data_IF_912090951438
#
_entry.id   IF_912090951438
#
_cell.length_a   1.000
_cell.length_b   1.000
_cell.length_c   1.000
_cell.angle_alpha   90.00
_cell.angle_beta   90.00
_cell.angle_gamma   90.00
#
_symmetry.space_group_name_H-M   'P 1'
#
loop_
_entity.id
_entity.type
_entity.pdbx_description
1 polymer ?
#
# COMPACT_ATOMS: atom_id res chain seq x y z
N UNK A 1 17.69 -5.26 -19.21
CA UNK A 1 18.53 -6.08 -18.35
C UNK A 1 17.42 -7.37 -17.98
N UNK A 2 17.67 -8.68 -17.95
CA UNK A 2 16.71 -9.81 -17.40
C UNK A 2 17.69 -10.47 -16.50
N UNK A 3 17.19 -10.85 -15.73
CA UNK A 3 17.75 -11.77 -14.47
C UNK A 3 16.26 -13.19 -14.85
N UNK A 4 16.39 -14.36 -14.66
CA UNK A 4 15.30 -15.15 -14.65
C UNK A 4 15.90 -16.92 -14.15
N UNK A 5 14.89 -17.19 -13.07
CA UNK A 5 14.88 -18.68 -12.57
C UNK A 5 16.40 -18.78 -12.07
N UNK A 6 16.63 -17.34 -10.84
CA UNK A 6 17.96 -17.62 -10.15
C UNK A 6 17.47 -18.19 -8.85
N UNK A 7 18.28 -19.06 -7.93
CA UNK A 7 18.42 -19.97 -7.03
C UNK A 7 19.45 -19.06 -6.24
N UNK A 8 19.74 -18.50 -5.14
CA UNK A 8 20.52 -17.85 -4.71
C UNK A 8 20.16 -17.51 -3.22
N UNK A 9 21.32 -17.71 -1.74
CA UNK A 9 21.13 -17.35 -0.72
C UNK A 9 20.66 -15.71 -0.45
N UNK A 10 21.62 -15.06 -1.40
CA UNK A 10 21.56 -13.32 -1.46
C UNK A 10 21.72 -13.07 -2.53
N UNK A 11 20.44 -12.30 -3.53
CA UNK A 11 20.92 -11.23 -4.19
C UNK A 11 20.70 -9.62 -4.33
N UNK A 12 21.50 -9.66 -4.75
CA UNK A 12 21.91 -7.69 -4.58
C UNK A 12 21.98 -6.94 -5.92
N UNK A 13 21.56 -6.17 -5.91
CA UNK A 13 21.43 -5.21 -7.75
C UNK A 13 21.55 -3.33 -7.01
N UNK A 14 22.84 -2.99 -7.36
CA UNK A 14 23.19 -2.25 -7.19
C UNK A 14 23.57 -0.72 -7.92
N UNK A 15 23.02 -0.12 -7.93
CA UNK A 15 23.19 1.19 -8.83
C UNK A 15 23.03 1.42 -10.36
N UNK A 16 21.98 0.26 -10.36
CA UNK A 16 21.39 0.01 -12.18
C UNK A 16 21.01 1.12 -12.65
N UNK A 17 21.70 1.22 -14.00
CA UNK A 17 21.06 2.24 -15.14
C UNK A 17 20.44 1.81 -16.08
N UNK A 18 19.52 1.18 -16.69
CA UNK A 18 18.64 0.72 -17.67
C UNK A 18 17.90 1.59 -18.27
N UNK A 19 16.97 0.72 -19.75
CA UNK A 19 16.25 1.00 -20.31
C UNK A 19 15.21 0.24 -19.22
N UNK A 20 15.18 -0.64 -19.21
CA UNK A 20 14.51 -1.90 -18.24
C UNK A 20 15.02 -2.81 -17.79
N UNK A 21 14.51 -3.11 -16.44
CA UNK A 21 14.76 -4.37 -15.83
C UNK A 21 13.89 -5.27 -15.26
N UNK A 22 14.17 -6.40 -15.87
CA UNK A 22 13.02 -7.49 -15.55
C UNK A 22 13.97 -8.75 -14.49
N UNK A 23 13.38 -8.77 -13.43
CA UNK A 23 13.53 -10.14 -12.22
C UNK A 23 12.70 -11.04 -12.75
N UNK A 24 12.98 -12.19 -12.77
CA UNK A 24 11.63 -13.42 -12.79
C UNK A 24 12.10 -14.60 -12.52
N UNK A 25 11.06 -15.22 -11.56
CA UNK A 25 11.24 -16.71 -10.55
C UNK A 25 12.61 -16.49 -9.80
N UNK A 26 12.78 -15.71 -9.07
CA UNK A 26 13.71 -15.42 -8.28
C UNK A 26 13.70 -16.36 -6.80
N UNK A 27 14.48 -16.75 -6.50
CA UNK A 27 13.99 -17.64 -4.95
C UNK A 27 15.39 -17.22 -4.28
N UNK A 28 15.23 -16.33 -3.17
CA UNK A 28 16.42 -16.43 -2.21
C UNK A 28 16.28 -16.04 -0.52
N UNK A 29 17.19 -16.55 0.09
CA UNK A 29 17.06 -15.88 1.14
C UNK A 29 16.40 -14.25 1.30
N UNK A 30 17.27 -13.56 0.57
CA UNK A 30 17.65 -12.41 0.56
C UNK A 30 17.47 -11.69 -1.10
N UNK A 31 16.93 -10.76 -1.09
CA UNK A 31 16.71 -10.11 -2.48
C UNK A 31 16.97 -8.24 -1.89
N UNK A 32 17.63 -7.71 -2.27
CA UNK A 32 17.93 -6.31 -2.52
C UNK A 32 18.15 -5.54 -3.81
N UNK A 33 17.06 -4.43 -4.02
CA UNK A 33 17.72 -3.61 -5.42
C UNK A 33 18.18 -2.15 -4.37
N UNK A 34 18.77 -1.39 -4.63
CA UNK A 34 19.22 -0.51 -4.48
C UNK A 34 19.44 0.44 -5.49
N UNK A 35 19.62 1.63 -5.65
CA UNK A 35 19.85 2.77 -6.62
C UNK A 35 19.70 2.72 -8.07
N UNK A 36 18.09 1.98 -8.44
CA UNK A 36 18.08 1.47 -9.48
C UNK A 36 17.06 2.78 -9.77
N UNK A 37 17.65 3.10 -11.22
CA UNK A 37 17.26 4.13 -12.25
C UNK A 37 16.99 3.25 -13.76
N UNK A 38 15.64 3.15 -14.31
CA UNK A 38 15.82 2.52 -15.25
C UNK A 38 13.80 3.50 -15.52
N UNK A 39 13.55 3.11 -16.86
CA UNK A 39 12.51 3.75 -17.48
C UNK A 39 11.44 2.13 -17.09
N UNK A 40 11.74 1.00 -16.83
CA UNK A 40 10.56 -0.09 -16.07
C UNK A 40 11.12 -0.82 -15.63
N UNK A 41 11.06 -1.49 -13.90
CA UNK A 41 11.34 -2.22 -13.68
C UNK A 41 10.05 -3.39 -13.03
N UNK A 42 9.91 -4.82 -13.07
CA UNK A 42 9.28 -5.89 -13.60
C UNK A 42 10.06 -6.49 -12.28
N UNK A 43 9.38 -6.72 -11.61
CA UNK A 43 9.55 -8.17 -10.48
C UNK A 43 8.16 -9.14 -10.74
N UNK A 44 8.43 -10.37 -11.12
CA UNK A 44 7.62 -11.05 -11.50
C UNK A 44 8.19 -12.83 -10.17
N UNK A 45 6.95 -13.65 -9.75
CA UNK A 45 7.50 -14.54 -9.10
C UNK A 45 8.45 -14.68 -8.52
N UNK A 46 8.58 -13.87 -7.41
CA UNK A 46 10.03 -13.60 -6.19
C UNK A 46 9.23 -14.07 -4.84
N UNK A 47 10.24 -15.18 -4.54
CA UNK A 47 10.51 -16.10 -3.45
C UNK A 47 11.59 -15.44 -2.65
N UNK A 48 11.41 -14.81 -1.07
CA UNK A 48 12.28 -14.57 -0.35
C UNK A 48 11.90 -14.32 0.84
N UNK A 49 12.96 -14.40 1.96
CA UNK A 49 12.80 -14.52 3.04
C UNK A 49 12.47 -12.70 3.85
N UNK A 50 13.28 -11.94 3.19
CA UNK A 50 13.78 -10.77 2.61
C UNK A 50 13.72 -10.18 1.57
N UNK A 51 12.77 -9.21 1.37
CA UNK A 51 12.94 -8.58 -0.23
C UNK A 51 12.78 -7.14 0.24
N UNK A 52 13.95 -6.38 -0.37
CA UNK A 52 14.14 -5.07 -0.33
C UNK A 52 14.10 -4.33 -1.66
N UNK A 53 13.26 -3.45 -1.66
CA UNK A 53 13.52 -1.92 -2.69
C UNK A 53 14.15 -0.56 -1.96
N UNK A 54 15.05 0.11 -2.60
CA UNK A 54 15.78 1.19 -2.09
C UNK A 54 15.99 2.14 -2.68
N UNK A 55 15.39 3.31 -2.86
CA UNK A 55 16.11 4.76 -3.78
C UNK A 55 15.94 4.02 -5.24
N UNK A 56 14.85 3.49 -5.66
CA UNK A 56 14.00 3.31 -7.05
C UNK A 56 13.57 4.59 -7.96
N UNK A 57 14.13 4.82 -8.85
CA UNK A 57 13.13 5.78 -9.59
C UNK A 57 13.12 5.10 -11.43
N UNK A 58 11.63 5.35 -11.24
CA UNK A 58 11.41 4.88 -12.21
C UNK A 58 9.86 5.41 -13.60
N UNK A 59 9.72 5.02 -14.87
CA UNK A 59 8.32 5.59 -15.34
C UNK A 59 7.50 4.16 -14.70
N UNK A 60 7.50 2.93 -14.43
CA UNK A 60 6.76 2.14 -14.37
C UNK A 60 7.59 1.16 -13.16
N UNK A 61 7.06 0.69 -12.02
CA UNK A 61 7.27 -0.24 -11.34
C UNK A 61 6.10 -1.43 -11.19
N UNK A 62 6.56 -2.32 -11.40
CA UNK A 62 5.70 -3.73 -11.28
C UNK A 62 5.79 -4.43 -10.30
N UNK A 63 5.30 -5.41 -9.45
CA UNK A 63 5.67 -6.39 -8.54
C UNK A 63 4.33 -7.18 -8.39
N UNK A 64 4.72 -8.10 -8.99
CA UNK A 64 3.47 -9.54 -9.72
C UNK A 64 3.59 -10.93 -9.08
N UNK A 65 2.97 -11.51 -7.57
CA UNK A 65 3.22 -12.70 -7.42
C UNK A 65 4.21 -12.90 -6.79
N UNK A 66 4.46 -11.69 -5.38
CA UNK A 66 5.67 -11.64 -4.85
C UNK A 66 5.39 -12.67 -3.03
N UNK A 67 5.94 -13.38 -2.71
CA UNK A 67 5.82 -14.05 -1.62
C UNK A 67 6.87 -13.65 -0.54
N UNK A 68 7.08 -12.94 0.14
CA UNK A 68 8.34 -12.84 1.68
C UNK A 68 7.71 -12.56 3.13
N UNK A 69 8.76 -13.54 3.56
CA UNK A 69 8.25 -12.76 5.75
C UNK A 69 8.03 -11.29 5.45
N UNK A 70 9.16 -10.53 5.33
CA UNK A 70 9.37 -8.91 5.31
C UNK A 70 9.13 -8.40 3.61
N UNK A 71 8.96 -7.57 3.29
CA UNK A 71 8.71 -7.15 2.04
C UNK A 71 8.88 -5.32 2.82
N UNK A 72 9.62 -4.53 1.60
CA UNK A 72 9.92 -2.88 1.98
C UNK A 72 10.50 -2.86 0.56
N UNK A 73 9.64 -1.47 0.98
CA UNK A 73 9.73 -0.14 -0.42
C UNK A 73 10.06 0.85 0.30
N UNK A 74 10.99 1.58 -0.16
CA UNK A 74 11.64 2.80 0.89
C UNK A 74 11.82 3.58 -0.67
N UNK A 75 11.69 4.93 -0.14
CA UNK A 75 12.01 6.41 -1.31
C UNK A 75 11.67 5.35 -2.38
N UNK A 76 10.45 5.42 -3.24
CA UNK A 76 10.30 5.33 -4.86
C UNK A 76 9.64 6.58 -5.06
N UNK A 77 10.19 6.52 -6.50
CA UNK A 77 9.85 7.39 -7.15
C UNK A 77 9.39 6.85 -8.89
N UNK A 78 8.15 7.24 -8.82
CA UNK A 78 7.59 6.43 -9.92
C UNK A 78 6.13 7.25 -10.53
N UNK A 79 6.04 7.01 -11.58
CA UNK A 79 4.46 7.45 -12.20
C UNK A 79 3.86 6.30 -12.43
N UNK A 80 4.09 4.75 -12.49
CA UNK A 80 3.10 3.98 -12.01
C UNK A 80 3.50 3.42 -10.78
N UNK A 81 3.20 3.05 -9.94
CA UNK A 81 3.55 1.76 -8.81
C UNK A 81 2.42 1.09 -8.76
N UNK A 82 2.55 -0.51 -8.84
CA UNK A 82 1.48 -1.79 -9.37
C UNK A 82 2.58 -3.11 -8.36
N UNK A 83 1.39 -3.12 -7.07
CA UNK A 83 1.39 -4.09 -6.50
C UNK A 83 0.02 -5.17 -6.57
N UNK A 84 0.58 -6.92 -7.13
CA UNK A 84 -0.15 -7.15 -7.12
C UNK A 84 -0.38 -8.81 -7.05
N UNK A 85 -1.13 -9.38 -5.97
CA UNK A 85 -1.01 -10.46 -5.45
C UNK A 85 0.49 -10.84 -4.28
N UNK A 86 0.32 -10.07 -3.49
CA UNK A 86 1.60 -10.32 -2.77
C UNK A 86 0.98 -10.65 -1.28
N UNK A 87 1.86 -11.77 -1.13
CA UNK A 87 1.63 -12.64 0.40
C UNK A 87 2.96 -12.40 1.25
N UNK A 88 2.74 -11.64 2.36
CA UNK A 88 3.85 -10.82 3.12
C UNK A 88 3.64 -11.14 4.48
N UNK A 89 4.52 -11.63 5.80
CA UNK A 89 4.04 -11.29 6.91
C UNK A 89 4.33 -10.24 7.42
N UNK A 90 4.81 -8.67 6.80
CA UNK A 90 4.82 -7.80 7.08
C UNK A 90 5.23 -7.38 5.60
N UNK A 91 4.37 -6.08 5.16
CA UNK A 91 4.26 -5.09 4.31
C UNK A 91 4.34 -3.68 4.31
N UNK A 92 5.68 -2.98 4.00
CA UNK A 92 5.80 -1.68 4.52
C UNK A 92 6.31 -1.18 3.01
N UNK A 93 5.74 0.36 3.07
CA UNK A 93 5.68 1.62 2.20
C UNK A 93 6.03 2.59 2.56
N UNK A 94 7.29 3.01 2.55
CA UNK A 94 7.52 4.14 3.18
C UNK A 94 8.22 5.09 2.23
N UNK A 95 8.04 6.64 2.32
CA UNK A 95 8.34 7.58 1.25
C UNK A 95 8.08 7.38 -0.29
N UNK A 96 7.05 7.48 -0.50
CA UNK A 96 6.41 6.54 -2.07
C UNK A 96 5.97 8.29 -2.48
N UNK A 97 6.73 8.23 -3.39
CA UNK A 97 5.98 9.60 -4.83
C UNK A 97 5.81 8.94 -5.81
N UNK A 98 4.11 8.76 -6.15
CA UNK A 98 3.71 8.37 -7.66
C UNK A 98 2.20 8.84 -8.17
N UNK A 99 1.86 9.14 -9.30
CA UNK A 99 0.91 9.45 -9.76
C UNK A 99 -0.05 8.96 -9.48
N UNK A 100 0.52 7.28 -9.72
CA UNK A 100 -0.62 6.39 -9.39
C UNK A 100 -0.04 5.15 -8.61
N UNK A 101 -0.58 4.75 -7.61
CA UNK A 101 -0.25 3.86 -6.39
C UNK A 101 -1.15 2.75 -6.46
N UNK A 102 -1.13 1.88 -6.68
CA UNK A 102 -2.11 0.50 -7.07
C UNK A 102 -1.92 -0.78 -5.95
N UNK A 103 -2.52 -1.07 -4.94
CA UNK A 103 -2.26 -2.16 -4.11
C UNK A 103 -3.56 -3.26 -4.47
N UNK A 104 -3.48 -4.73 -4.93
CA UNK A 104 -4.26 -5.74 -5.54
C UNK A 104 -4.14 -6.36 -4.82
N UNK A 105 -5.01 -7.54 -4.13
CA UNK A 105 -4.71 -8.75 -4.11
C UNK A 105 -3.58 -9.20 -2.82
N UNK A 106 -3.95 -8.42 -1.67
CA UNK A 106 -2.50 -8.19 -1.07
C UNK A 106 -3.09 -9.08 0.31
N UNK A 107 -2.09 -9.91 1.17
CA UNK A 107 -2.45 -11.11 2.30
C UNK A 107 -1.28 -10.84 3.06
N UNK A 108 -1.49 -9.71 4.25
CA UNK A 108 -0.62 -9.58 5.03
C UNK A 108 -0.91 -9.79 6.62
N UNK A 109 0.09 -10.52 7.26
CA UNK A 109 -0.33 -9.94 8.83
C UNK A 109 -0.38 -8.52 9.24
N UNK A 110 0.71 -7.70 8.73
CA UNK A 110 0.68 -6.28 8.69
C UNK A 110 1.20 -5.91 7.36
N UNK A 111 0.49 -4.45 7.36
CA UNK A 111 0.42 -3.53 6.17
C UNK A 111 0.64 -2.57 6.72
N UNK A 112 1.59 -1.51 6.45
CA UNK A 112 1.81 -0.09 6.78
C UNK A 112 2.27 0.58 5.37
N UNK A 113 1.32 1.73 5.37
CA UNK A 113 1.96 2.61 4.10
C UNK A 113 2.38 3.86 5.20
N UNK A 114 3.72 3.98 4.63
CA UNK A 114 4.07 5.93 5.67
C UNK A 114 4.59 6.85 4.93
N UNK A 115 4.01 7.83 4.68
CA UNK A 115 4.58 9.08 3.66
C UNK A 115 4.31 8.94 2.33
N UNK A 116 3.05 8.73 2.10
CA UNK A 116 2.70 8.29 0.42
C UNK A 116 2.45 10.07 -0.13
N UNK A 117 2.99 10.08 -1.00
CA UNK A 117 2.32 11.18 -2.15
C UNK A 117 2.16 10.72 -3.35
N UNK A 118 0.49 10.83 -3.38
CA UNK A 118 -0.16 10.27 -5.06
C UNK A 118 -1.12 10.75 -5.44
N UNK A 119 -1.60 11.22 -6.98
CA UNK A 119 -2.29 11.63 -7.08
C UNK A 119 -3.83 10.73 -7.42
N UNK A 120 -3.33 9.21 -7.71
CA UNK A 120 -4.55 8.07 -7.16
C UNK A 120 -3.58 6.89 -6.08
N UNK A 121 -4.46 6.56 -5.11
CA UNK A 121 -4.05 5.99 -4.25
C UNK A 121 -5.43 4.77 -4.14
N UNK A 122 -5.11 3.56 -4.77
CA UNK A 122 -6.09 2.33 -4.85
C UNK A 122 -5.22 1.54 -3.75
N UNK A 123 -6.29 0.80 -2.82
CA UNK A 123 -6.07 -0.62 -2.38
C UNK A 123 -7.42 -1.35 -2.61
N UNK A 124 -7.51 -2.59 -3.09
CA UNK A 124 -8.07 -3.62 -3.81
C UNK A 124 -8.11 -4.77 -2.85
N UNK A 125 -8.76 -5.27 -2.64
CA UNK A 125 -8.64 -6.72 -2.22
C UNK A 125 -8.09 -7.21 -1.11
N UNK A 126 -7.56 -6.27 0.17
CA UNK A 126 -6.94 -6.24 1.22
C UNK A 126 -7.23 -7.12 2.19
N UNK A 127 -6.65 -8.55 2.83
CA UNK A 127 -6.45 -9.12 4.00
C UNK A 127 -5.37 -8.66 4.63
N UNK A 128 -6.20 -8.12 5.93
CA UNK A 128 -4.89 -8.33 6.66
C UNK A 128 -5.08 -8.18 8.28
N UNK A 129 -4.23 -8.50 9.36
CA UNK A 129 -4.89 -8.36 10.59
C UNK A 129 -4.65 -7.12 11.50
N UNK A 130 -3.87 -5.94 10.69
CA UNK A 130 -3.59 -5.05 10.90
C UNK A 130 -3.26 -3.91 9.65
N UNK A 131 -3.64 -3.03 9.48
CA UNK A 131 -3.75 -1.70 8.51
C UNK A 131 -3.45 -0.86 8.84
N UNK A 132 -1.88 0.17 8.57
CA UNK A 132 -2.09 1.60 8.78
C UNK A 132 -1.80 2.26 7.82
N UNK A 133 -2.01 3.08 7.66
CA UNK A 133 -1.80 4.49 6.84
C UNK A 133 -1.66 5.57 7.54
N UNK A 134 -0.30 6.19 7.25
CA UNK A 134 0.19 7.26 7.99
C UNK A 134 0.28 8.13 7.38
N UNK A 135 -0.20 9.80 7.26
CA UNK A 135 0.48 10.63 6.28
C UNK A 135 0.36 10.28 4.95
N UNK A 136 -0.70 10.50 4.68
CA UNK A 136 -0.95 9.75 3.34
C UNK A 136 -1.62 11.56 2.39
N UNK A 137 -1.07 11.60 1.48
CA UNK A 137 -1.78 12.95 0.37
C UNK A 137 -1.60 12.45 -0.67
N UNK A 138 -3.40 12.18 -1.33
CA UNK A 138 -3.46 11.98 -2.40
C UNK A 138 -5.25 13.05 -2.77
N UNK A 139 -5.24 13.08 -4.41
CA UNK A 139 -6.46 13.75 -5.02
C UNK A 139 -7.39 12.89 -4.48
N UNK A 140 -7.12 11.46 -4.85
CA UNK A 140 -8.13 10.69 -4.49
C UNK A 140 -7.21 9.05 -4.10
N UNK A 141 -8.14 8.67 -2.79
CA UNK A 141 -7.71 7.97 -1.77
C UNK A 141 -8.74 6.78 -2.11
N UNK A 142 -8.86 5.44 -2.46
CA UNK A 142 -9.94 4.96 -2.20
C UNK A 142 -9.63 2.96 -1.54
N UNK A 143 -10.02 2.81 -0.67
CA UNK A 143 -10.09 1.30 -0.32
C UNK A 143 -11.66 0.51 -0.92
N UNK A 144 -11.37 -0.69 -0.91
CA UNK A 144 -11.92 -1.55 -1.89
C UNK A 144 -11.92 -2.57 -1.46
N UNK A 145 -13.19 -3.30 -0.40
CA UNK A 145 -12.88 -5.28 -0.24
C UNK A 145 -11.70 -4.97 0.40
N UNK A 146 -11.57 -4.36 1.80
CA UNK A 146 -10.34 -4.47 2.83
C UNK A 146 -11.01 -5.68 3.85
N UNK A 147 -10.35 -6.13 4.27
CA UNK A 147 -10.89 -7.33 5.57
C UNK A 147 -9.46 -7.29 6.62
N UNK A 148 -9.89 -6.50 7.60
CA UNK A 148 -8.62 -6.43 9.01
C UNK A 148 -9.49 -6.76 10.30
N UNK A 149 -8.53 -7.03 11.49
CA UNK A 149 -9.02 -7.12 12.49
C UNK A 149 -8.90 -5.37 13.07
N UNK A 150 -7.70 -4.80 12.52
CA UNK A 150 -7.71 -3.04 12.47
C UNK A 150 -7.41 -2.66 11.46
N UNK A 151 -8.50 -1.39 11.22
CA UNK A 151 -7.92 -0.81 9.82
C UNK A 151 -7.54 0.88 10.63
N UNK A 152 -6.00 1.77 10.80
CA UNK A 152 -6.26 2.96 11.48
C UNK A 152 -5.43 3.84 9.90
N UNK A 153 -6.28 5.01 9.65
CA UNK A 153 -6.27 5.73 9.00
C UNK A 153 -5.91 7.61 9.72
N UNK A 154 -4.48 7.65 9.54
CA UNK A 154 -4.05 8.56 10.57
C UNK A 154 -3.33 10.25 9.40
N UNK A 155 -3.67 10.92 9.34
CA UNK A 155 -3.22 12.31 8.95
C UNK A 155 -3.54 11.71 7.38
N UNK A 156 -4.64 12.08 6.85
CA UNK A 156 -4.68 12.14 5.61
C UNK A 156 -5.81 13.09 4.88
N UNK A 157 -4.58 13.63 3.70
CA UNK A 157 -5.17 14.69 2.95
C UNK A 157 -5.61 14.60 1.74
N UNK A 158 -6.66 14.37 1.16
CA UNK A 158 -7.17 14.17 0.28
C UNK A 158 -8.85 15.08 -0.28
N UNK A 159 -8.41 15.15 -1.83
CA UNK A 159 -9.97 15.80 -2.21
C UNK A 159 -11.12 14.76 -2.31
N UNK A 160 -10.70 14.21 -2.35
CA UNK A 160 -11.51 12.60 -2.38
C UNK A 160 -11.29 11.89 -1.75
N UNK A 161 -12.02 11.25 -0.19
CA UNK A 161 -11.80 10.18 0.43
C UNK A 161 -12.56 8.67 0.58
N UNK A 162 -13.03 7.54 -0.46
CA UNK A 162 -13.68 6.91 -0.32
C UNK A 162 -13.60 5.37 0.62
N UNK A 163 -14.00 4.80 1.13
CA UNK A 163 -13.78 3.37 2.01
C UNK A 163 -15.36 2.77 1.21
N UNK A 164 -15.45 1.43 0.36
CA UNK A 164 -16.05 0.61 -0.03
C UNK A 164 -15.98 -0.70 0.87
N UNK A 165 -16.89 -1.22 1.51
CA UNK A 165 -17.11 -2.78 1.23
C UNK A 165 -15.77 -2.94 2.82
N UNK A 166 -15.73 -2.20 3.60
CA UNK A 166 -14.85 -2.83 4.63
C UNK A 166 -15.31 -3.50 6.09
N UNK A 167 -14.97 -4.56 6.28
CA UNK A 167 -14.86 -5.09 7.24
C UNK A 167 -13.44 -5.30 8.39
N UNK A 168 -14.02 -4.92 9.86
CA UNK A 168 -12.96 -4.60 10.45
C UNK A 168 -13.69 -4.72 11.97
N UNK A 169 -12.70 -5.58 12.93
CA UNK A 169 -13.12 -5.08 14.68
C UNK A 169 -12.83 -3.54 15.02
N UNK A 170 -11.91 -2.85 14.45
CA UNK A 170 -11.64 -1.29 14.83
C UNK A 170 -11.13 -0.86 13.44
N UNK A 171 -12.10 -0.21 13.29
CA UNK A 171 -11.83 1.51 12.29
C UNK A 171 -11.54 2.48 12.81
N UNK A 172 -10.42 2.97 12.65
CA UNK A 172 -9.51 4.20 12.95
C UNK A 172 -9.88 5.37 11.84
N UNK A 173 -9.67 6.59 12.19
CA UNK A 173 -9.90 7.73 11.66
C UNK A 173 -9.51 8.95 12.53
N UNK A 174 -7.76 9.36 12.77
CA UNK A 174 -7.96 10.76 13.04
C UNK A 174 -7.09 11.72 12.04
N UNK A 175 -7.16 12.71 12.30
CA UNK A 175 -7.25 14.16 11.61
C UNK A 175 -7.25 13.27 9.95
N UNK A 176 -8.33 13.61 9.76
CA UNK A 176 -8.71 13.39 8.00
C UNK A 176 -9.15 15.05 7.45
N UNK A 177 -8.36 15.48 6.42
CA UNK A 177 -8.85 16.33 5.70
C UNK A 177 -9.14 15.90 4.50
N UNK A 178 -10.49 16.56 3.60
CA UNK A 178 -11.06 15.90 2.79
C UNK A 178 -12.40 16.80 2.07
N UNK A 179 -12.36 17.04 1.21
CA UNK A 179 -13.60 17.73 0.42
C UNK A 179 -14.35 17.07 0.70
N UNK A 180 -14.23 15.64 0.13
CA UNK A 180 -15.53 14.67 0.07
C UNK A 180 -15.04 13.29 1.32
N UNK A 181 -15.78 12.79 2.15
CA UNK A 181 -15.54 11.75 2.94
C UNK A 181 -16.60 10.66 1.84
N UNK A 182 -16.11 9.74 1.64
CA UNK A 182 -17.75 8.08 1.44
C UNK A 182 -17.10 7.41 2.09
N UNK A 183 -18.46 6.79 2.93
CA UNK A 183 -18.44 5.85 3.98
C UNK A 183 -19.08 4.98 3.27
N UNK A 184 -19.54 3.88 2.73
CA UNK A 184 -20.50 2.83 2.28
C UNK A 184 -20.04 1.39 2.33
N UNK A 185 -20.70 0.56 2.67
CA UNK A 185 -21.10 -0.76 3.48
C UNK A 185 -19.97 -1.03 4.61
N UNK A 186 -19.60 -0.64 5.60
CA UNK A 186 -18.45 -0.67 6.94
C UNK A 186 -19.37 -1.49 7.46
N UNK A 187 -18.78 -2.55 8.14
CA UNK A 187 -19.08 -3.34 8.91
C UNK A 187 -17.92 -3.62 10.02
N UNK A 188 -18.03 -2.57 11.23
CA UNK A 188 -16.91 -2.76 12.45
C UNK A 188 -17.33 -2.96 13.74
N UNK A 189 -16.57 -3.54 14.61
CA UNK A 189 -17.39 -3.49 16.12
C UNK A 189 -17.16 -2.18 16.51
N UNK A 190 -15.81 -1.34 16.47
CA UNK A 190 -15.41 0.23 16.62
C UNK A 190 -15.61 0.43 15.47
N UNK A 191 -15.96 1.85 15.20
CA UNK A 191 -15.69 2.70 14.11
C UNK A 191 -15.48 4.41 15.40
N UNK A 192 -14.47 4.51 15.34
CA UNK A 192 -13.85 6.11 15.55
C UNK A 192 -13.66 7.02 14.76
N UNK A 193 -14.03 8.36 14.28
CA UNK A 193 -13.58 9.21 14.18
C UNK A 193 -13.51 10.33 14.67
N UNK A 194 -11.83 10.74 14.73
CA UNK A 194 -11.27 11.77 15.34
C UNK A 194 -10.73 13.27 14.51
N UNK A 195 -11.09 14.45 14.86
CA UNK A 195 -10.41 15.26 14.04
C UNK A 195 -10.99 14.87 12.55
N UNK A 196 -11.71 15.22 11.99
CA UNK A 196 -12.67 15.22 10.81
C UNK A 196 -12.83 16.69 10.02
N UNK A 197 -12.44 17.08 9.10
CA UNK A 197 -13.04 18.09 8.55
C UNK A 197 -13.07 17.75 6.99
N UNK A 198 -14.13 18.12 6.87
CA UNK A 198 -14.62 17.79 5.56
C UNK A 198 -15.42 18.83 5.15
N UNK A 199 -15.46 18.74 3.86
CA UNK A 199 -16.91 19.63 3.47
C UNK A 199 -18.05 18.67 3.00
N UNK A 200 -17.83 17.34 2.60
CA UNK A 200 -19.42 16.56 1.97
C UNK A 200 -19.26 15.56 3.00
N UNK A 201 -19.96 14.68 3.48
CA UNK A 201 -19.42 13.60 4.59
C UNK A 201 -20.99 12.68 4.19
N UNK A 202 -20.49 11.53 3.26
CA UNK A 202 -21.82 10.13 2.77
C UNK A 202 -21.41 9.38 3.71
N UNK A 203 -22.49 8.72 4.18
CA UNK A 203 -22.72 7.56 5.31
C UNK A 203 -23.71 6.82 4.61
N UNK A 204 -23.32 5.69 4.41
CA UNK A 204 -24.21 4.64 3.71
C UNK A 204 -24.06 3.17 4.25
N UNK A 205 -25.09 2.21 4.78
CA UNK A 205 -24.33 0.88 5.35
C UNK A 205 -23.50 0.45 6.02
N UNK A 206 -23.65 1.95 7.23
CA UNK A 206 -22.57 1.53 8.10
C UNK A 206 -23.23 0.50 9.13
N UNK A 207 -22.35 -0.09 9.66
CA UNK A 207 -23.01 -0.96 11.10
C UNK A 207 -21.26 -1.40 12.05
N UNK A 208 -21.91 -0.47 13.15
CA UNK A 208 -21.00 -0.26 14.35
C UNK A 208 -21.72 -0.45 15.53
N UNK A 209 -21.06 -1.28 16.16
CA UNK A 209 -21.68 -1.29 17.85
C UNK A 209 -21.06 -0.08 18.75
N UNK A 210 -20.61 0.42 18.02
CA UNK A 210 -19.14 2.06 18.86
C UNK A 210 -19.53 2.64 17.75
N UNK A 211 -19.53 4.13 18.11
CA UNK A 211 -19.26 5.19 16.89
C UNK A 211 -19.07 6.06 17.95
N UNK A 212 -17.98 6.47 18.24
CA UNK A 212 -17.43 7.96 19.16
C UNK A 212 -17.03 8.56 17.97
N UNK A 213 -17.59 10.16 17.87
CA UNK A 213 -17.30 11.04 17.10
C UNK A 213 -17.07 12.46 18.01
N UNK A 214 -15.71 12.42 17.39
CA UNK A 214 -14.96 13.86 18.18
C UNK A 214 -14.38 14.82 17.45
N UNK A 215 -14.81 15.81 16.98
CA UNK A 215 -13.80 16.85 16.52
C UNK A 215 -14.54 17.11 14.91
N UNK A 216 -15.46 16.33 14.38
CA UNK A 216 -16.13 16.71 12.89
C UNK A 216 -16.77 17.66 12.84
#
# INVERSE_FOLDING_TARGET
>A
MQLTGIHASSLQLIGIHASSLQLIGIHASSLKLTGIHASSLKLTGIHASSFELTGIHTSSLELTGIHASSLKLTGIHASSLELTGIHASSLQLTGIHASSLQLTGIHASSLQLTGIHAISLQLTGIYSSSIQLTGIYASSLQLTGIHASSLQLTGIHASSLQLTGIHASSLEFTDIHASSLQLTGIHASSLQLTGIHASSIQLTGIYASSLPLTGI
#
